data_IF_448598449269
#
_entry.id   IF_448598449269
#
_cell.length_a   1.000
_cell.length_b   1.000
_cell.length_c   1.000
_cell.angle_alpha   90.00
_cell.angle_beta   90.00
_cell.angle_gamma   90.00
#
_symmetry.space_group_name_H-M   'P 1'
#
loop_
_entity.id
_entity.type
_entity.pdbx_description
1 polymer ?
#
# COMPACT_ATOMS: atom_id res chain seq x y z
N UNK A 1 -20.94 -19.63 -7.82
CA UNK A 1 -20.78 -18.81 -6.82
C UNK A 1 -19.09 -19.17 -6.51
N UNK A 2 -18.71 -18.51 -7.49
CA UNK A 2 -16.98 -18.81 -7.02
C UNK A 2 -16.97 -18.63 -5.57
N UNK A 3 -15.65 -19.14 -4.72
CA UNK A 3 -15.27 -19.81 -3.19
C UNK A 3 -14.31 -18.69 -3.36
N UNK A 4 -14.47 -17.81 -2.19
CA UNK A 4 -13.32 -16.69 -1.85
C UNK A 4 -11.86 -16.82 -2.23
N UNK A 5 -11.29 -18.18 -1.69
CA UNK A 5 -10.27 -18.45 -1.52
C UNK A 5 -9.56 -18.81 -2.74
N UNK A 6 -10.51 -18.90 -4.16
CA UNK A 6 -9.86 -18.93 -5.47
C UNK A 6 -9.42 -17.28 -6.10
N UNK A 7 -9.76 -15.89 -5.17
CA UNK A 7 -9.49 -14.81 -5.15
C UNK A 7 -8.54 -14.35 -4.22
N UNK A 8 -7.47 -15.01 -4.79
CA UNK A 8 -6.40 -14.53 -3.88
C UNK A 8 -5.24 -13.50 -4.90
N UNK A 9 -5.25 -12.33 -4.40
CA UNK A 9 -4.05 -11.74 -5.56
C UNK A 9 -2.98 -11.82 -5.44
N UNK A 10 -2.42 -12.83 -4.41
CA UNK A 10 -1.28 -13.42 -4.33
C UNK A 10 -0.11 -14.73 -4.73
N UNK A 11 -1.33 -15.12 -5.40
CA UNK A 11 -0.85 -16.30 -6.34
C UNK A 11 0.00 -16.11 -7.48
N UNK A 12 1.09 -16.93 -7.84
CA UNK A 12 2.09 -16.61 -8.68
C UNK A 12 1.61 -16.42 -9.95
N UNK A 13 0.78 -16.76 -10.80
CA UNK A 13 0.05 -16.54 -11.84
C UNK A 13 -0.86 -15.47 -12.05
N UNK A 14 -1.33 -15.03 -10.63
CA UNK A 14 -2.12 -13.85 -11.22
C UNK A 14 -1.47 -12.67 -11.00
N UNK A 15 0.04 -12.72 -10.42
CA UNK A 15 1.02 -11.86 -10.18
C UNK A 15 1.77 -11.39 -11.41
N UNK A 16 1.75 -12.69 -12.31
CA UNK A 16 2.12 -12.21 -14.00
C UNK A 16 0.95 -11.81 -14.07
N UNK A 17 -0.17 -11.81 -14.15
CA UNK A 17 -1.28 -11.03 -14.96
C UNK A 17 -2.36 -11.28 -14.21
N UNK A 18 -2.47 -9.92 -13.39
CA UNK A 18 -3.64 -10.19 -12.41
C UNK A 18 -4.83 -9.34 -12.97
N UNK A 19 -4.62 -8.95 -14.31
CA UNK A 19 -6.49 -8.33 -14.79
C UNK A 19 -7.63 -9.36 -14.87
N UNK A 20 -7.09 -10.29 -15.49
CA UNK A 20 -8.50 -11.46 -15.51
C UNK A 20 -9.01 -11.59 -13.79
N UNK A 21 -7.96 -11.79 -13.05
CA UNK A 21 -8.46 -12.04 -11.33
C UNK A 21 -9.05 -11.16 -10.73
N UNK A 22 -8.64 -9.41 -11.16
CA UNK A 22 -9.10 -8.29 -10.77
C UNK A 22 -10.28 -7.74 -11.22
N UNK A 23 -11.07 -8.44 -12.59
CA UNK A 23 -12.34 -8.50 -12.92
C UNK A 23 -13.49 -9.25 -12.14
N UNK A 24 -13.15 -10.71 -12.03
CA UNK A 24 -13.74 -11.30 -11.07
C UNK A 24 -13.86 -10.85 -9.62
N UNK A 25 -12.88 -10.49 -8.82
CA UNK A 25 -12.43 -9.73 -7.20
C UNK A 25 -13.64 -8.62 -7.58
N UNK A 26 -14.00 -7.62 -8.70
CA UNK A 26 -14.60 -6.33 -8.45
C UNK A 26 -16.13 -6.81 -8.58
N UNK A 27 -16.61 -7.96 -8.79
CA UNK A 27 -17.77 -8.89 -8.91
C UNK A 27 -18.41 -8.59 -7.07
N UNK A 28 -17.57 -9.08 -6.18
CA UNK A 28 -17.64 -9.28 -4.66
C UNK A 28 -17.51 -7.85 -4.37
N UNK A 29 -16.69 -7.03 -5.05
CA UNK A 29 -16.12 -5.82 -4.08
C UNK A 29 -15.42 -5.90 -2.61
N UNK A 30 -15.82 -6.19 -2.12
CA UNK A 30 -15.00 -6.67 -0.50
C UNK A 30 -15.43 -8.06 0.02
N UNK A 31 -14.40 -8.54 0.49
CA UNK A 31 -14.18 -9.69 1.15
C UNK A 31 -13.37 -9.72 1.72
N UNK A 32 -13.39 -10.73 2.39
CA UNK A 32 -12.19 -11.25 3.69
C UNK A 32 -11.37 -12.74 3.25
N UNK A 33 -9.76 -12.68 2.84
CA UNK A 33 -9.17 -13.68 2.67
C UNK A 33 -8.48 -14.20 3.86
N UNK A 34 -8.77 -15.32 3.93
CA UNK A 34 -9.32 -16.39 5.20
C UNK A 34 -6.85 -16.73 5.20
N UNK A 35 -6.44 -17.25 3.86
CA UNK A 35 -5.35 -17.45 3.99
C UNK A 35 -3.90 -16.36 4.21
N UNK A 36 -4.89 -14.57 3.89
CA UNK A 36 -4.01 -13.73 4.41
C UNK A 36 -4.26 -13.20 5.46
N UNK A 37 -4.81 -13.36 6.53
CA UNK A 37 -5.98 -12.71 7.25
C UNK A 37 -6.20 -11.11 7.08
N UNK A 38 -7.05 -11.14 6.17
CA UNK A 38 -6.82 -9.58 5.68
C UNK A 38 -8.41 -9.16 4.68
N UNK A 39 -8.85 -8.21 4.54
CA UNK A 39 -9.44 -7.41 4.16
C UNK A 39 -9.30 -7.32 2.27
N UNK A 40 -9.83 -7.52 1.78
CA UNK A 40 -9.39 -7.33 -0.03
C UNK A 40 -10.34 -6.38 -0.10
N UNK A 41 -10.62 -4.87 -1.04
CA UNK A 41 -11.26 -3.82 -1.49
C UNK A 41 -10.95 -3.88 -2.83
N UNK A 42 -11.70 -4.01 -3.73
CA UNK A 42 -11.39 -4.11 -5.32
C UNK A 42 -12.68 -2.92 -6.27
N UNK A 43 -13.48 -2.66 -5.80
CA UNK A 43 -14.24 -1.14 -6.23
C UNK A 43 -13.49 0.34 -5.84
N UNK A 44 -13.74 0.57 -7.26
CA UNK A 44 -12.80 2.35 -7.24
C UNK A 44 -13.12 2.81 -5.94
N UNK A 45 -14.84 2.71 -6.01
CA UNK A 45 -15.80 3.42 -4.22
C UNK A 45 -14.86 3.32 -3.59
N UNK A 46 -15.04 2.00 -3.01
CA UNK A 46 -14.52 1.85 -1.66
C UNK A 46 -13.03 1.68 -1.45
N UNK A 47 -12.06 1.74 -2.75
CA UNK A 47 -10.89 1.99 -2.30
C UNK A 47 -10.49 3.15 -2.05
N UNK A 48 -11.07 4.49 -2.63
CA UNK A 48 -10.90 5.59 -3.12
C UNK A 48 -11.49 5.99 -1.61
N UNK A 49 -12.69 5.44 -0.65
CA UNK A 49 -13.19 6.04 0.33
C UNK A 49 -12.05 5.30 1.85
N UNK A 50 -11.11 4.24 1.78
CA UNK A 50 -10.37 3.65 2.43
C UNK A 50 -9.33 4.74 2.42
N UNK A 51 -8.77 4.66 1.20
CA UNK A 51 -7.39 5.74 0.67
C UNK A 51 -7.60 7.07 1.66
N UNK A 52 -8.54 7.95 1.40
CA UNK A 52 -9.24 9.17 1.50
C UNK A 52 -9.61 9.42 3.99
N UNK A 53 -9.60 7.83 4.23
CA UNK A 53 -10.15 7.68 5.71
C UNK A 53 -9.11 7.59 6.39
N UNK A 54 -7.68 7.96 6.71
CA UNK A 54 -6.58 8.08 7.31
C UNK A 54 -6.79 8.02 8.99
N UNK A 55 -7.97 8.77 9.31
CA UNK A 55 -8.82 8.96 10.20
C UNK A 55 -9.57 7.43 10.92
N UNK A 56 -9.70 6.47 9.82
CA UNK A 56 -10.41 5.27 9.98
C UNK A 56 -9.11 3.54 9.87
N UNK A 57 -8.68 4.35 8.71
CA UNK A 57 -7.56 3.18 7.88
C UNK A 57 -6.19 3.45 8.21
N UNK A 58 -5.60 3.25 9.70
CA UNK A 58 -4.15 3.50 9.83
C UNK A 58 -3.28 2.95 8.60
N UNK A 59 -1.92 3.80 8.17
CA UNK A 59 -0.84 3.26 7.74
C UNK A 59 0.38 2.99 8.18
N UNK A 60 0.05 2.28 9.42
CA UNK A 60 1.12 1.79 10.86
C UNK A 60 1.22 0.59 10.05
N UNK A 61 2.47 -0.05 9.56
CA UNK A 61 2.39 -1.37 8.84
C UNK A 61 2.24 -2.51 9.81
N UNK A 62 1.09 -2.89 9.36
CA UNK A 62 0.40 -4.53 9.56
C UNK A 62 1.39 -4.77 9.03
N UNK A 63 2.36 -5.82 10.45
CA UNK A 63 3.29 -6.61 9.85
C UNK A 63 2.64 -7.91 10.18
N UNK A 64 2.78 -8.27 8.77
CA UNK A 64 2.28 -9.39 8.02
C UNK A 64 3.07 -10.64 9.07
N UNK A 65 3.13 -11.35 10.05
CA UNK A 65 3.35 -12.68 10.55
C UNK A 65 4.55 -13.45 9.73
N UNK A 66 4.61 -12.93 8.47
CA UNK A 66 5.07 -13.92 7.30
C UNK A 66 5.47 -13.34 6.87
N UNK A 67 6.21 -11.78 6.39
CA UNK A 67 6.77 -11.40 5.75
C UNK A 67 7.94 -10.07 6.20
N UNK A 68 8.19 -10.20 7.77
CA UNK A 68 9.12 -9.89 8.03
C UNK A 68 9.26 -10.11 9.48
N UNK A 69 11.36 -10.72 9.83
CA UNK A 69 11.42 -11.34 10.95
C UNK A 69 10.72 -10.08 12.05
N UNK A 70 10.46 -10.37 13.12
CA UNK A 70 9.88 -9.33 14.86
C UNK A 70 11.10 -8.17 14.68
N UNK A 71 12.26 -8.30 14.59
CA UNK A 71 13.07 -6.76 15.08
C UNK A 71 13.10 -5.96 13.45
N UNK A 72 12.91 -6.41 12.19
CA UNK A 72 12.78 -5.37 11.27
C UNK A 72 11.48 -5.15 11.33
N UNK A 73 10.51 -5.37 11.72
CA UNK A 73 8.64 -5.02 11.59
C UNK A 73 8.93 -3.75 12.69
N UNK A 74 9.69 -4.08 13.63
CA UNK A 74 9.73 -3.11 15.19
C UNK A 74 10.84 -1.80 14.77
N UNK A 75 11.99 -2.39 13.72
CA UNK A 75 12.87 -1.12 13.11
C UNK A 75 12.22 -0.54 12.46
N UNK A 76 11.25 -0.70 11.37
CA UNK A 76 10.35 -0.41 10.64
C UNK A 76 9.26 0.64 11.21
N UNK A 77 8.43 -0.08 11.83
CA UNK A 77 7.53 0.81 12.93
C UNK A 77 8.37 2.22 13.88
N UNK A 78 9.54 1.83 14.11
CA UNK A 78 10.66 2.77 14.63
C UNK A 78 11.41 3.72 13.92
N UNK A 79 11.32 3.48 12.87
CA UNK A 79 12.42 4.36 11.75
C UNK A 79 11.19 5.09 10.96
N UNK A 80 9.60 5.33 11.18
CA UNK A 80 8.72 5.94 10.69
C UNK A 80 9.40 6.33 9.40
N UNK A 81 9.09 5.92 8.69
CA UNK A 81 9.27 6.47 6.83
C UNK A 81 7.60 7.09 6.28
N UNK A 82 8.01 8.08 5.90
CA UNK A 82 6.53 8.63 5.10
C UNK A 82 5.51 7.34 5.05
N UNK A 83 5.48 6.82 4.15
CA UNK A 83 4.54 5.79 4.01
C UNK A 83 4.02 4.75 4.66
N UNK A 84 4.57 4.26 5.74
CA UNK A 84 4.43 3.95 6.98
C UNK A 84 3.87 4.77 8.34
N UNK A 85 3.20 5.74 8.12
CA UNK A 85 2.82 6.78 9.69
C UNK A 85 1.50 7.33 9.09
N UNK A 86 1.14 7.53 10.47
CA UNK A 86 -0.14 8.69 10.42
C UNK A 86 0.06 9.92 10.79
N UNK A 87 -0.84 10.80 10.80
CA UNK A 87 -0.60 12.15 11.51
C UNK A 87 -0.62 11.93 13.40
N UNK A 88 0.17 12.78 13.76
CA UNK A 88 1.20 13.70 13.05
C UNK A 88 2.73 13.51 12.80
N UNK A 89 3.02 12.45 12.85
CA UNK A 89 4.52 11.99 12.72
C UNK A 89 4.39 11.76 10.80
N UNK A 90 3.14 11.88 10.26
CA UNK A 90 2.75 11.99 9.05
C UNK A 90 2.74 13.46 8.33
N UNK A 91 2.42 13.94 9.00
CA UNK A 91 2.35 15.47 8.57
C UNK A 91 4.11 15.95 8.77
N UNK A 92 4.50 15.76 9.61
CA UNK A 92 6.08 15.70 9.95
C UNK A 92 6.72 15.27 9.15
N UNK A 93 7.19 14.52 8.65
CA UNK A 93 7.77 13.50 7.63
C UNK A 93 7.46 14.70 6.17
N UNK A 94 6.18 14.36 5.87
CA UNK A 94 5.86 14.93 4.42
C UNK A 94 5.94 16.63 4.43
N UNK A 95 6.16 17.44 5.33
CA UNK A 95 6.58 18.56 5.02
C UNK A 95 8.06 18.99 5.00
N UNK A 96 8.87 17.57 5.54
CA UNK A 96 10.25 17.65 5.04
C UNK A 96 10.54 17.18 3.76
N UNK A 97 9.88 16.21 3.50
CA UNK A 97 10.04 15.43 1.95
C UNK A 97 9.70 16.39 1.07
N UNK A 98 8.29 17.16 1.03
CA UNK A 98 7.69 17.84 0.22
C UNK A 98 7.87 18.79 -0.94
N UNK A 99 9.24 19.62 -0.17
CA UNK A 99 9.80 20.60 -1.11
C UNK A 99 10.86 20.02 -2.15
N UNK A 100 11.61 18.77 -2.26
CA UNK A 100 12.40 18.08 -2.41
C UNK A 100 11.12 17.37 -3.75
N UNK A 101 10.32 17.15 -4.05
CA UNK A 101 8.88 15.97 -4.80
C UNK A 101 8.41 17.80 -5.14
N UNK A 102 8.72 18.95 -5.11
CA UNK A 102 8.23 19.61 -5.71
C UNK A 102 8.28 20.17 -7.47
N UNK A 103 7.75 20.56 -8.09
CA UNK A 103 8.10 21.04 -9.36
C UNK A 103 9.69 21.53 -9.61
N UNK A 104 9.80 22.77 -8.92
CA UNK A 104 11.53 23.09 -8.75
C UNK A 104 12.50 22.35 -8.17
N UNK A 105 12.36 21.61 -7.19
CA UNK A 105 12.60 20.47 -6.77
C UNK A 105 13.37 18.84 -7.81
N UNK A 106 12.08 18.80 -8.41
CA UNK A 106 12.58 17.54 -9.60
C UNK A 106 13.02 18.22 -10.72
N UNK A 107 13.04 19.29 -11.00
CA UNK A 107 13.72 19.75 -12.04
C UNK A 107 15.61 20.59 -12.12
N UNK A 108 15.59 20.31 -11.00
CA UNK A 108 17.02 20.04 -10.20
C UNK A 108 18.01 19.06 -10.30
N UNK A 109 16.80 17.93 -9.95
CA UNK A 109 17.38 16.47 -10.16
C UNK A 109 17.75 16.25 -11.51
N UNK A 110 17.08 16.69 -12.65
CA UNK A 110 16.83 16.47 -14.10
C UNK A 110 18.23 16.25 -14.82
N UNK A 111 19.22 17.70 -14.66
CA UNK A 111 20.84 17.12 -15.40
C UNK A 111 20.97 16.31 -15.04
N UNK A 112 21.14 15.37 -13.55
CA UNK A 112 21.76 14.26 -12.90
C UNK A 112 21.28 13.02 -13.74
N UNK A 113 19.90 12.76 -14.02
CA UNK A 113 19.53 11.99 -14.91
C UNK A 113 19.98 11.24 -16.42
N UNK A 114 20.26 12.45 -16.87
CA UNK A 114 20.98 12.55 -18.01
C UNK A 114 22.68 12.56 -18.31
N UNK A 115 23.28 12.35 -16.72
CA UNK A 115 24.56 12.34 -16.62
C UNK A 115 25.33 10.69 -16.85
N UNK A 116 24.59 10.00 -17.34
CA UNK A 116 25.17 8.18 -17.33
C UNK A 116 26.10 8.24 -18.59
#
# INVERSE_FOLDING_TARGET
>A
MTATADLNPYNADVIECPYPMYERMREQGVYYLESADTWIVTRWEDVQFVLKRSDLFSNLPQVDPHSLPAEQARLARETGALPGSDPPEHTHYRRLAGPWLSKRGIESFEPNVYRV
#
